data_IF_118306302213
#
_entry.id   IF_118306302213
#
_cell.length_a   1.000
_cell.length_b   1.000
_cell.length_c   1.000
_cell.angle_alpha   90.00
_cell.angle_beta   90.00
_cell.angle_gamma   90.00
#
_symmetry.space_group_name_H-M   'P 1'
#
loop_
_entity.id
_entity.type
_entity.pdbx_description
1 polymer ?
#
# COMPACT_ATOMS: atom_id res chain seq x y z
N UNK A 1 -2.24 -8.73 27.02
CA UNK A 1 -1.27 -8.27 26.54
C UNK A 1 0.37 -8.48 26.36
N UNK A 2 0.13 -8.45 28.08
CA UNK A 2 1.83 -9.17 28.47
C UNK A 2 1.96 -10.84 28.31
N UNK A 3 0.85 -11.37 28.53
CA UNK A 3 1.34 -13.04 28.09
C UNK A 3 1.29 -13.46 26.71
N UNK A 4 0.79 -12.68 25.72
CA UNK A 4 0.85 -12.85 23.59
C UNK A 4 2.82 -12.89 24.04
N UNK A 5 3.08 -11.19 24.47
CA UNK A 5 4.28 -11.09 24.47
C UNK A 5 5.64 -12.33 24.88
N UNK A 6 4.96 -12.69 26.28
CA UNK A 6 5.60 -13.56 26.85
C UNK A 6 6.04 -15.12 26.01
N UNK A 7 4.48 -15.43 25.80
CA UNK A 7 4.32 -16.46 24.87
C UNK A 7 5.32 -16.26 23.42
N UNK A 8 5.41 -15.54 22.58
CA UNK A 8 6.24 -15.06 21.51
C UNK A 8 7.42 -15.24 21.91
N UNK A 9 8.13 -14.57 23.19
CA UNK A 9 9.14 -14.16 23.94
C UNK A 9 10.26 -15.79 24.02
N UNK A 10 8.83 -16.92 24.25
CA UNK A 10 9.26 -18.32 25.17
C UNK A 10 9.87 -19.02 23.61
N UNK A 11 8.87 -18.51 22.39
CA UNK A 11 9.05 -19.55 21.06
C UNK A 11 10.16 -19.02 20.84
N UNK A 12 10.65 -17.48 20.68
CA UNK A 12 11.67 -17.60 20.11
C UNK A 12 13.25 -18.28 21.00
N UNK A 13 12.53 -17.98 22.12
CA UNK A 13 14.09 -18.50 23.17
C UNK A 13 14.36 -19.83 23.11
N UNK A 14 13.37 -20.30 22.73
CA UNK A 14 13.15 -22.33 22.62
C UNK A 14 14.18 -22.30 20.82
N UNK A 15 13.65 -21.78 19.98
CA UNK A 15 14.20 -21.76 18.91
C UNK A 15 15.85 -21.65 18.60
N UNK A 16 16.16 -20.26 19.74
CA UNK A 16 17.55 -20.01 19.71
C UNK A 16 18.07 -21.07 20.38
N UNK A 17 17.94 -21.54 21.45
CA UNK A 17 18.24 -22.58 22.38
C UNK A 17 18.59 -23.63 21.36
N UNK A 18 17.68 -24.28 20.60
CA UNK A 18 17.58 -25.73 19.69
C UNK A 18 18.63 -25.36 18.87
N UNK A 19 19.01 -24.13 17.95
CA UNK A 19 19.74 -23.83 16.77
C UNK A 19 21.32 -23.41 17.50
N UNK A 20 21.69 -23.15 18.86
CA UNK A 20 22.79 -22.86 19.14
C UNK A 20 22.81 -24.74 19.94
N UNK A 21 22.34 -25.59 20.62
CA UNK A 21 22.28 -26.75 20.72
C UNK A 21 22.41 -28.07 19.48
N UNK A 22 22.51 -27.41 18.45
CA UNK A 22 22.59 -28.10 16.95
C UNK A 22 23.75 -27.52 16.74
N UNK A 23 24.34 -26.56 16.74
CA UNK A 23 25.53 -25.83 16.48
C UNK A 23 26.65 -26.62 16.98
N UNK A 24 26.21 -26.39 18.62
CA UNK A 24 27.33 -26.91 19.71
C UNK A 24 27.67 -28.89 18.96
N UNK A 25 26.73 -29.66 19.06
CA UNK A 25 26.45 -31.03 18.48
C UNK A 25 27.39 -30.89 17.07
N UNK A 26 26.72 -29.89 16.21
CA UNK A 26 27.91 -30.29 14.84
C UNK A 26 29.32 -29.75 14.97
N UNK A 27 29.29 -29.21 16.27
CA UNK A 27 31.23 -29.00 16.49
C UNK A 27 31.36 -27.66 16.27
N UNK A 28 30.09 -26.60 15.94
CA UNK A 28 30.90 -24.97 15.60
C UNK A 28 30.35 -24.30 16.87
N UNK A 29 31.21 -23.66 16.97
CA UNK A 29 31.37 -22.42 18.21
C UNK A 29 30.50 -21.48 18.04
N UNK A 30 29.55 -21.36 17.92
CA UNK A 30 28.60 -20.36 17.02
C UNK A 30 28.76 -19.20 18.89
N UNK A 31 28.85 -17.66 18.25
CA UNK A 31 28.18 -16.98 18.96
C UNK A 31 26.64 -16.92 18.95
N UNK A 32 26.25 -16.22 20.16
CA UNK A 32 24.67 -15.18 19.89
C UNK A 32 24.37 -14.16 18.49
N UNK A 33 26.08 -13.85 18.45
CA UNK A 33 26.19 -12.94 17.27
C UNK A 33 25.74 -13.70 16.09
N UNK A 34 26.85 -14.49 15.81
CA UNK A 34 26.63 -15.67 14.72
C UNK A 34 24.85 -15.87 14.31
N UNK A 35 24.75 -16.39 15.22
CA UNK A 35 23.43 -16.81 15.46
C UNK A 35 22.57 -15.57 14.66
N UNK A 36 22.75 -14.41 15.36
CA UNK A 36 21.72 -13.17 14.76
C UNK A 36 22.02 -12.94 13.23
N UNK A 37 23.08 -12.99 12.53
CA UNK A 37 23.81 -12.79 11.61
C UNK A 37 23.20 -13.47 10.40
N UNK A 38 23.23 -15.00 10.61
CA UNK A 38 23.14 -16.02 10.14
C UNK A 38 21.36 -15.76 10.14
N UNK A 39 20.72 -16.07 11.28
CA UNK A 39 18.96 -16.15 11.10
C UNK A 39 18.47 -14.76 10.62
N UNK A 40 18.98 -13.80 10.92
CA UNK A 40 18.58 -12.53 10.50
C UNK A 40 18.49 -12.43 9.03
N UNK A 41 20.06 -12.85 9.09
CA UNK A 41 20.32 -12.41 7.47
C UNK A 41 19.17 -13.25 5.92
N UNK A 42 19.45 -14.53 6.65
CA UNK A 42 18.20 -15.82 6.19
C UNK A 42 17.32 -15.08 5.98
N UNK A 43 16.61 -15.06 7.31
CA UNK A 43 15.10 -14.42 6.87
C UNK A 43 15.02 -13.01 6.34
N UNK A 44 15.93 -12.12 6.41
CA UNK A 44 15.96 -11.00 5.16
C UNK A 44 15.93 -11.41 4.10
N UNK A 45 16.88 -12.26 3.56
CA UNK A 45 16.79 -12.64 2.62
C UNK A 45 15.77 -13.26 1.68
N UNK A 46 15.53 -14.11 2.06
CA UNK A 46 13.72 -14.80 1.61
C UNK A 46 12.67 -13.47 2.03
N UNK A 47 12.86 -13.03 2.61
CA UNK A 47 11.50 -11.85 2.77
C UNK A 47 11.85 -10.99 1.77
N UNK A 48 12.47 -10.65 1.68
CA UNK A 48 13.24 -10.04 0.39
C UNK A 48 12.49 -10.58 -1.14
N UNK A 49 12.98 -11.75 -1.31
CA UNK A 49 12.42 -12.30 -2.48
C UNK A 49 10.52 -12.12 -2.48
N UNK A 50 10.14 -12.79 -1.50
CA UNK A 50 8.53 -12.87 -0.84
C UNK A 50 7.97 -11.71 -1.31
N UNK A 51 8.71 -10.21 -0.96
CA UNK A 51 8.34 -8.76 -0.96
C UNK A 51 8.45 -8.48 -2.48
N UNK A 52 9.60 -8.95 -3.09
CA UNK A 52 9.95 -8.49 -4.70
C UNK A 52 8.60 -8.94 -5.43
N UNK A 53 8.52 -10.52 -4.94
CA UNK A 53 7.24 -11.32 -6.19
C UNK A 53 5.94 -10.05 -6.00
N UNK A 54 5.54 -9.98 -4.86
CA UNK A 54 4.24 -9.31 -4.12
C UNK A 54 4.28 -7.92 -5.07
N UNK A 55 5.02 -7.35 -4.60
CA UNK A 55 5.47 -5.89 -4.93
C UNK A 55 5.39 -5.55 -6.63
N UNK A 56 6.24 -6.49 -7.57
CA UNK A 56 6.05 -6.54 -8.66
C UNK A 56 4.63 -6.91 -9.37
N UNK A 57 3.91 -7.48 -8.55
CA UNK A 57 2.77 -8.38 -8.96
C UNK A 57 1.66 -7.03 -8.53
N UNK A 58 1.89 -6.42 -7.77
CA UNK A 58 1.06 -5.01 -7.58
C UNK A 58 1.28 -3.88 -8.04
N UNK A 59 2.61 -3.66 -8.73
CA UNK A 59 2.86 -2.63 -9.85
C UNK A 59 1.91 -2.69 -10.81
N UNK A 60 2.05 -3.62 -11.27
CA UNK A 60 1.14 -4.20 -12.68
C UNK A 60 -0.57 -3.27 -12.28
N UNK A 61 -1.05 -3.58 -11.41
CA UNK A 61 -2.48 -3.24 -11.08
C UNK A 61 -2.15 -1.46 -10.42
N UNK A 62 -1.67 -1.33 -9.42
CA UNK A 62 -1.71 0.03 -9.29
C UNK A 62 -0.38 0.52 -8.22
N UNK A 63 -0.01 1.29 -8.17
CA UNK A 63 1.25 2.29 -7.49
C UNK A 63 0.84 2.12 -5.58
N UNK A 64 -0.67 2.93 -6.37
CA UNK A 64 -1.74 3.46 -4.74
C UNK A 64 -1.56 2.35 -4.06
N UNK A 65 -1.68 0.72 -4.87
CA UNK A 65 -1.55 -0.01 -3.98
C UNK A 65 -0.62 -0.05 -2.95
N UNK A 66 0.63 -0.50 -3.48
CA UNK A 66 1.74 -0.18 -3.36
C UNK A 66 1.93 0.72 -2.04
N UNK A 67 1.41 2.06 -2.36
CA UNK A 67 1.85 2.87 -1.88
C UNK A 67 0.55 2.52 0.35
N UNK A 68 -0.12 1.86 -0.33
CA UNK A 68 -1.47 1.13 1.06
C UNK A 68 -0.31 0.32 2.02
N UNK A 69 -0.02 -0.36 1.18
CA UNK A 69 0.79 -2.02 2.06
C UNK A 69 1.57 -1.54 2.06
N UNK A 70 2.63 -0.18 1.99
CA UNK A 70 3.82 -0.12 2.58
C UNK A 70 3.77 1.21 3.47
N UNK A 71 2.35 1.67 3.77
CA UNK A 71 2.09 2.88 4.75
C UNK A 71 1.45 2.68 5.97
N UNK A 72 0.60 1.04 5.55
CA UNK A 72 0.13 0.70 6.27
C UNK A 72 1.31 -0.55 7.15
N UNK A 73 2.14 -1.17 6.61
CA UNK A 73 3.33 -2.06 7.23
C UNK A 73 3.95 -0.50 8.51
N UNK A 74 3.94 0.32 7.94
CA UNK A 74 4.84 1.52 8.93
C UNK A 74 3.84 1.97 9.93
N UNK A 75 2.16 2.14 9.34
CA UNK A 75 1.67 2.34 10.88
C UNK A 75 1.34 1.04 11.71
N UNK A 76 1.42 0.06 11.26
CA UNK A 76 1.59 -1.21 12.36
C UNK A 76 2.71 -1.24 13.23
N UNK A 77 4.36 -0.79 12.43
CA UNK A 77 5.45 -0.75 13.06
C UNK A 77 4.82 0.11 14.28
N UNK A 78 4.68 1.39 13.67
CA UNK A 78 4.56 2.70 14.77
C UNK A 78 3.69 2.10 15.96
N UNK A 79 2.64 1.94 15.64
CA UNK A 79 1.46 1.46 16.78
C UNK A 79 1.90 0.87 18.09
N UNK A 80 2.69 -0.77 17.35
CA UNK A 80 3.32 -1.50 18.42
C UNK A 80 4.07 -0.95 18.86
N UNK A 81 5.20 -0.08 18.25
CA UNK A 81 6.51 0.72 19.10
C UNK A 81 5.75 1.51 20.06
N UNK A 82 4.86 2.52 20.35
CA UNK A 82 4.23 3.38 21.20
C UNK A 82 3.75 2.56 21.83
N UNK A 83 3.42 1.00 21.94
CA UNK A 83 2.68 0.40 22.74
C UNK A 83 4.01 0.01 23.86
N UNK A 84 4.80 -0.64 22.99
CA UNK A 84 6.27 -0.87 23.58
C UNK A 84 6.78 0.58 24.51
N UNK A 85 6.57 1.39 24.33
CA UNK A 85 7.58 2.92 24.52
C UNK A 85 6.06 2.96 25.93
N UNK A 86 5.48 2.64 25.32
CA UNK A 86 4.25 2.95 26.83
C UNK A 86 4.25 2.27 28.24
N UNK A 87 4.63 1.26 27.39
CA UNK A 87 5.19 -0.01 28.81
C UNK A 87 6.44 -0.11 29.56
N UNK A 88 7.81 -0.03 28.68
CA UNK A 88 8.49 0.96 29.16
C UNK A 88 8.47 1.96 30.15
N UNK A 89 7.95 2.83 29.49
CA UNK A 89 7.98 4.71 30.35
C UNK A 89 7.01 4.71 31.47
N UNK A 90 5.77 3.38 31.63
CA UNK A 90 5.28 3.91 32.85
C UNK A 90 4.14 4.88 32.32
N UNK A 91 4.20 5.46 30.90
CA UNK A 91 3.51 6.16 30.66
C UNK A 91 2.15 6.11 29.73
N UNK A 92 1.26 5.92 30.24
CA UNK A 92 0.05 5.44 29.85
C UNK A 92 -0.43 3.99 29.92
N UNK A 93 -1.53 3.52 29.60
CA UNK A 93 -1.87 1.79 30.00
C UNK A 93 -1.30 1.51 28.37
N UNK A 94 -0.98 0.16 28.69
CA UNK A 94 -0.48 -0.97 27.23
C UNK A 94 -2.02 -1.49 27.14
N UNK A 95 -2.76 -0.96 26.09
CA UNK A 95 -3.67 -1.53 25.87
C UNK A 95 -3.68 -1.54 24.39
N UNK A 96 -4.41 -3.38 23.95
CA UNK A 96 -4.62 -3.40 23.01
C UNK A 96 -5.67 -3.08 21.82
N UNK A 97 -6.58 -2.45 22.47
CA UNK A 97 -7.46 -1.61 21.75
C UNK A 97 -6.89 0.09 21.10
N UNK A 98 -6.01 0.51 21.62
CA UNK A 98 -5.51 1.71 21.20
C UNK A 98 -4.92 1.56 20.32
N UNK A 99 -4.28 0.62 19.82
CA UNK A 99 -3.38 -0.25 18.41
C UNK A 99 -4.54 -0.10 17.91
N UNK A 100 -5.49 -1.38 17.90
CA UNK A 100 -6.64 -1.11 17.25
C UNK A 100 -7.42 0.07 16.44
N UNK A 101 -7.60 0.84 17.59
CA UNK A 101 -8.08 2.00 17.39
C UNK A 101 -7.83 3.07 16.40
N UNK A 102 -6.02 2.97 16.16
CA UNK A 102 -4.83 3.65 15.68
C UNK A 102 -5.00 2.83 14.08
N UNK A 103 -5.09 1.67 13.72
CA UNK A 103 -5.25 1.10 12.74
C UNK A 103 -6.74 1.07 12.51
N UNK A 104 -7.05 1.51 12.65
CA UNK A 104 -8.67 1.65 12.72
C UNK A 104 -8.89 3.29 11.89
N UNK A 105 -8.54 3.69 12.71
CA UNK A 105 -7.98 5.67 12.03
C UNK A 105 -7.52 5.37 10.89
N UNK A 106 -6.69 5.28 10.78
CA UNK A 106 -5.34 4.73 9.47
C UNK A 106 -6.43 4.39 8.45
N UNK A 107 -7.30 3.52 8.21
CA UNK A 107 -8.18 2.70 7.33
C UNK A 107 -9.04 3.91 7.14
N UNK A 108 -9.85 4.55 7.85
CA UNK A 108 -11.09 5.34 7.74
C UNK A 108 -10.37 6.43 7.40
N UNK A 109 -9.36 6.99 6.88
CA UNK A 109 -8.64 8.02 6.20
C UNK A 109 -8.42 7.75 4.89
N UNK A 110 -8.06 6.40 4.41
CA UNK A 110 -7.66 5.93 3.40
C UNK A 110 -8.59 5.73 2.42
N UNK A 111 -9.87 5.52 3.43
CA UNK A 111 -11.17 4.94 2.70
C UNK A 111 -11.75 6.43 2.29
N UNK A 112 -11.72 7.45 3.46
CA UNK A 112 -12.58 8.59 2.68
C UNK A 112 -11.52 9.34 1.73
N UNK A 113 -9.87 9.21 1.68
CA UNK A 113 -9.28 9.36 0.34
C UNK A 113 -9.69 8.80 -0.74
N UNK A 114 -9.78 7.65 -0.77
CA UNK A 114 -10.27 6.73 -2.21
C UNK A 114 -11.65 6.91 -2.33
N UNK A 115 -12.40 6.88 -1.70
CA UNK A 115 -14.11 7.92 -1.96
C UNK A 115 -13.98 9.17 -2.61
N UNK A 116 -12.83 10.45 -2.21
CA UNK A 116 -13.06 11.47 -2.47
C UNK A 116 -12.05 11.75 -4.04
N UNK A 117 -11.21 10.48 -4.40
CA UNK A 117 -11.02 10.38 -5.95
C UNK A 117 -11.41 9.77 -6.89
N UNK A 118 -12.45 8.48 -6.43
CA UNK A 118 -13.06 8.20 -6.79
C UNK A 118 -14.03 9.29 -7.70
N UNK A 119 -15.07 10.00 -6.65
CA UNK A 119 -15.97 11.00 -7.08
C UNK A 119 -15.12 12.27 -8.18
N UNK A 120 -13.69 12.52 -7.80
CA UNK A 120 -12.98 13.32 -8.70
C UNK A 120 -13.01 12.58 -9.90
N UNK A 121 -12.67 11.27 -10.21
CA UNK A 121 -12.52 10.79 -11.57
C UNK A 121 -14.00 10.38 -12.26
N UNK A 122 -14.98 10.38 -11.43
CA UNK A 122 -16.14 10.47 -12.24
C UNK A 122 -16.97 11.98 -13.05
N UNK A 123 -16.53 12.61 -11.67
CA UNK A 123 -16.56 13.92 -12.44
C UNK A 123 -15.48 14.86 -13.89
N UNK A 124 -14.70 14.64 -13.56
CA UNK A 124 -13.78 15.06 -14.72
C UNK A 124 -13.89 13.93 -15.87
N UNK A 125 -14.31 12.48 -16.09
CA UNK A 125 -14.81 11.69 -16.93
C UNK A 125 -16.20 12.36 -17.43
N UNK A 126 -17.07 12.99 -16.33
CA UNK A 126 -18.36 13.30 -17.08
C UNK A 126 -17.83 14.76 -17.80
N UNK A 127 -17.37 15.60 -16.94
CA UNK A 127 -16.52 17.19 -17.87
C UNK A 127 -16.37 17.05 -19.40
N UNK A 128 -15.56 15.89 -19.51
CA UNK A 128 -14.45 15.70 -20.50
C UNK A 128 -15.28 14.69 -21.43
N UNK A 129 -16.28 14.05 -21.20
CA UNK A 129 -17.50 13.13 -21.85
C UNK A 129 -18.24 14.88 -22.62
N UNK A 130 -18.82 15.95 -21.86
CA UNK A 130 -19.70 17.05 -22.38
C UNK A 130 -18.80 17.16 -23.67
N UNK A 131 -17.35 17.79 -23.51
CA UNK A 131 -16.58 18.72 -23.98
C UNK A 131 -16.44 18.14 -25.31
N UNK A 132 -16.35 16.79 -25.61
CA UNK A 132 -15.86 15.99 -26.99
C UNK A 132 -17.55 15.97 -27.59
N UNK A 133 -18.75 16.37 -26.89
CA UNK A 133 -20.21 16.00 -27.57
C UNK A 133 -20.05 17.43 -28.35
N UNK A 134 -19.59 18.52 -27.47
CA UNK A 134 -19.86 20.04 -28.02
C UNK A 134 -18.80 20.54 -28.96
N UNK A 135 -17.76 19.95 -29.16
CA UNK A 135 -17.15 19.78 -30.16
C UNK A 135 -17.17 19.15 -31.68
N UNK A 136 -17.67 18.14 -31.72
CA UNK A 136 -18.96 17.08 -32.44
C UNK A 136 -19.59 17.95 -33.01
N UNK A 137 -20.53 18.68 -32.38
CA UNK A 137 -21.79 19.66 -32.68
C UNK A 137 -21.18 20.53 -34.08
N UNK A 138 -19.83 21.13 -33.16
CA UNK A 138 -19.82 22.37 -33.98
C UNK A 138 -18.71 22.24 -35.19
N UNK A 139 -18.27 21.29 -35.31
CA UNK A 139 -17.69 20.50 -36.62
C UNK A 139 -18.89 19.90 -37.65
N UNK A 140 -19.51 19.31 -36.83
CA UNK A 140 -20.94 18.86 -37.88
C UNK A 140 -21.50 20.05 -38.60
N UNK A 141 -21.91 21.34 -37.70
CA UNK A 141 -22.51 22.41 -38.09
C UNK A 141 -21.62 23.05 -39.08
N UNK A 142 -20.26 23.13 -38.76
CA UNK A 142 -19.46 23.99 -39.73
C UNK A 142 -19.36 23.25 -41.13
N UNK A 143 -19.18 21.82 -41.08
CA UNK A 143 -19.43 21.12 -42.17
C UNK A 143 -20.44 21.65 -43.03
N UNK A 144 -21.79 21.78 -42.65
CA UNK A 144 -23.26 21.44 -42.81
C UNK A 144 -23.07 23.43 -43.84
N UNK A 145 -22.42 23.67 -42.95
CA UNK A 145 -22.13 25.29 -43.38
C UNK A 145 -21.99 25.30 -44.85
N UNK A 146 -20.67 24.57 -44.45
CA UNK A 146 -19.96 24.57 -45.88
C UNK A 146 -20.35 24.24 -47.38
N UNK A 147 -20.66 22.76 -46.96
CA UNK A 147 -22.21 22.14 -48.12
C UNK A 147 -22.96 23.24 -48.43
N UNK A 148 -23.96 23.79 -48.04
CA UNK A 148 -25.04 24.81 -48.06
C UNK A 148 -24.22 25.82 -49.04
N UNK A 149 -23.13 26.59 -48.59
CA UNK A 149 -22.72 27.70 -49.35
C UNK A 149 -21.66 26.73 -50.81
N UNK A 150 -21.69 25.80 -50.86
CA UNK A 150 -20.60 25.64 -51.91
C UNK A 150 -22.07 24.65 -52.91
N UNK A 151 -23.35 24.51 -52.19
CA UNK A 151 -24.18 24.31 -53.59
C UNK A 151 -24.96 25.59 -53.63
N UNK A 152 -24.93 26.84 -53.32
CA UNK A 152 -25.55 27.97 -53.42
C UNK A 152 -24.82 28.45 -54.29
N UNK A 153 -23.67 28.35 -54.29
CA UNK A 153 -22.55 28.95 -55.91
C UNK A 153 -22.39 28.53 -56.95
N UNK A 154 -22.94 26.50 -56.99
CA UNK A 154 -23.31 26.33 -58.05
C UNK A 154 -24.64 26.65 -59.03
N UNK A 155 -25.42 27.28 -58.04
CA UNK A 155 -26.80 27.66 -59.02
C UNK A 155 -26.29 28.96 -59.64
N UNK A 156 -25.34 30.07 -58.93
CA UNK A 156 -25.12 30.84 -59.67
C UNK A 156 -24.66 31.52 -61.07
N UNK A 157 -23.78 30.34 -61.30
CA UNK A 157 -22.94 30.12 -62.56
C UNK A 157 -23.55 29.43 -63.50
N UNK A 158 -25.29 29.39 -63.80
CA UNK A 158 -26.07 28.91 -65.03
C UNK A 158 -27.08 30.28 -65.22
#
# INVERSE_FOLDING_TARGET
MVEFFKFVADIVNIFHDLIMDIADTLGFQATDKDLHLWIIGIIGIISFFIVQIIFKRLAKWSITSISFIYTFTLILVLVFAIEIQQGITGRGNVEFADAIVGIYGFLLFIGAYLVIRLLMYGITRLFKGNKRTSEQIEENSSAVHDERNARGTRYQDK
#
